data_IF_168667676149
#
_entry.id   IF_168667676149
#
_cell.length_a   1.000
_cell.length_b   1.000
_cell.length_c   1.000
_cell.angle_alpha   90.00
_cell.angle_beta   90.00
_cell.angle_gamma   90.00
#
_symmetry.space_group_name_H-M   'P 1'
#
loop_
_entity.id
_entity.type
_entity.pdbx_description
1 polymer ?
#
# COMPACT_ATOMS: atom_id res chain seq x y z
N UNK A 1 -1.43 -6.75 -31.55
CA UNK A 1 0.58 -7.37 -31.05
C UNK A 1 0.25 -7.49 -29.56
N UNK A 2 1.10 -8.38 -29.13
CA UNK A 2 1.15 -8.96 -27.76
C UNK A 2 2.09 -8.23 -26.87
N UNK A 3 2.19 -6.61 -26.22
CA UNK A 3 2.60 -6.09 -25.40
C UNK A 3 3.82 -7.20 -24.84
N UNK A 4 5.08 -6.40 -24.51
CA UNK A 4 6.31 -7.38 -24.02
C UNK A 4 5.32 -7.35 -22.62
N UNK A 5 5.46 -8.28 -22.41
CA UNK A 5 5.34 -9.23 -20.64
C UNK A 5 6.60 -8.65 -19.76
N UNK A 6 6.21 -7.73 -19.31
CA UNK A 6 7.41 -7.50 -17.84
C UNK A 6 7.83 -8.69 -17.58
N UNK A 7 9.10 -8.83 -17.76
CA UNK A 7 10.21 -9.97 -17.38
C UNK A 7 10.11 -10.37 -15.78
N UNK A 8 9.64 -11.53 -15.86
CA UNK A 8 9.80 -12.18 -13.91
C UNK A 8 10.97 -11.20 -13.39
N UNK A 9 10.96 -10.37 -12.06
CA UNK A 9 11.87 -10.20 -11.22
C UNK A 9 12.39 -11.33 -10.19
N UNK A 10 11.14 -12.18 -10.04
CA UNK A 10 11.29 -13.25 -9.20
C UNK A 10 12.56 -14.59 -10.02
N UNK A 11 13.93 -14.72 -8.86
CA UNK A 11 14.98 -15.69 -9.55
C UNK A 11 14.07 -17.04 -9.02
N UNK A 12 14.04 -18.12 -9.54
CA UNK A 12 13.47 -19.29 -9.46
C UNK A 12 13.99 -20.02 -8.42
N UNK A 13 13.80 -20.72 -7.30
CA UNK A 13 13.62 -20.97 -6.22
C UNK A 13 15.26 -21.95 -5.78
N UNK A 14 15.25 -22.93 -6.96
CA UNK A 14 16.66 -23.87 -6.86
C UNK A 14 17.59 -22.94 -7.22
N UNK A 15 18.17 -21.73 -7.35
CA UNK A 15 19.56 -20.86 -7.62
C UNK A 15 19.72 -20.07 -6.53
N UNK A 16 18.75 -20.62 -5.23
CA UNK A 16 18.68 -20.18 -3.73
C UNK A 16 20.32 -20.19 -3.17
N UNK A 17 21.22 -19.90 -3.01
CA UNK A 17 22.49 -20.23 -2.48
C UNK A 17 22.16 -20.43 -0.51
N UNK A 18 23.14 -20.81 -0.03
CA UNK A 18 23.43 -21.42 1.45
C UNK A 18 24.10 -20.31 1.97
N UNK A 19 24.58 -19.31 1.51
CA UNK A 19 25.27 -17.81 1.60
C UNK A 19 24.80 -16.71 0.99
N UNK A 20 25.01 -15.55 1.20
CA UNK A 20 25.24 -14.06 0.30
C UNK A 20 25.64 -13.17 1.83
N UNK A 21 26.13 -12.13 1.24
CA UNK A 21 26.47 -11.11 2.28
C UNK A 21 25.50 -10.24 2.34
N UNK A 22 24.80 -10.03 2.14
CA UNK A 22 23.27 -9.73 2.77
C UNK A 22 22.29 -9.89 2.48
N UNK A 23 21.08 -10.36 3.15
CA UNK A 23 19.68 -11.10 3.12
C UNK A 23 18.94 -9.83 3.80
N UNK A 24 18.49 -9.61 2.68
CA UNK A 24 16.96 -8.20 2.94
C UNK A 24 15.72 -9.07 3.03
N UNK A 25 15.01 -8.74 3.98
CA UNK A 25 13.86 -9.78 4.18
C UNK A 25 12.71 -8.27 4.32
N UNK A 26 11.34 -9.33 3.17
CA UNK A 26 10.59 -8.20 2.45
C UNK A 26 10.80 -7.49 1.54
N UNK A 27 10.17 -6.70 0.48
CA UNK A 27 10.40 -5.99 -0.78
C UNK A 27 9.70 -4.55 -0.99
N UNK A 28 9.27 -4.34 -0.13
CA UNK A 28 8.37 -2.55 0.17
C UNK A 28 9.64 -1.87 0.38
N UNK A 29 9.00 -0.27 0.27
CA UNK A 29 10.15 0.47 0.50
C UNK A 29 12.04 0.43 0.66
N UNK A 30 11.41 0.05 1.95
CA UNK A 30 12.59 -0.24 2.87
C UNK A 30 13.81 -0.99 2.15
N UNK A 31 13.22 -2.70 1.77
CA UNK A 31 13.80 -3.17 1.12
C UNK A 31 13.97 -3.18 0.03
N UNK A 32 13.32 -2.38 -1.12
CA UNK A 32 13.73 -1.88 -2.28
C UNK A 32 14.81 -1.33 -2.50
N UNK A 33 14.79 -0.09 -1.61
CA UNK A 33 15.48 0.96 -1.42
C UNK A 33 17.20 -0.07 -1.26
N UNK A 34 16.97 -0.32 0.11
CA UNK A 34 18.25 -1.49 0.79
C UNK A 34 18.62 -2.18 -0.68
N UNK A 35 17.76 -3.30 -1.13
CA UNK A 35 18.50 -4.34 -2.46
C UNK A 35 18.71 -3.11 -3.46
N UNK A 36 18.42 -2.17 -4.08
CA UNK A 36 19.23 -1.39 -5.26
C UNK A 36 20.45 -1.02 -4.71
N UNK A 37 20.56 -0.47 -3.59
CA UNK A 37 21.88 0.24 -3.39
C UNK A 37 22.80 -0.67 -2.45
N UNK A 38 22.30 -1.71 -2.42
CA UNK A 38 23.72 -3.09 -1.60
C UNK A 38 23.76 -3.70 -2.94
N UNK A 39 22.91 -4.02 -3.78
CA UNK A 39 23.52 -4.53 -4.99
C UNK A 39 24.02 -3.81 -6.23
N UNK A 40 24.32 -2.41 -5.90
CA UNK A 40 25.08 -1.37 -6.96
C UNK A 40 26.49 -1.58 -5.93
N UNK A 41 26.94 -1.92 -5.31
CA UNK A 41 28.13 -1.77 -4.65
C UNK A 41 28.47 -3.25 -4.93
N UNK A 42 27.95 -3.87 -5.80
CA UNK A 42 28.94 -5.87 -5.82
C UNK A 42 28.82 -6.67 -4.78
N UNK A 43 27.86 -6.45 -3.56
CA UNK A 43 27.42 -7.30 -2.91
C UNK A 43 26.47 -8.47 -3.46
N UNK A 44 26.79 -9.88 -3.11
CA UNK A 44 26.07 -10.75 -3.38
C UNK A 44 24.59 -10.80 -2.27
N UNK A 45 23.55 -10.14 -2.93
CA UNK A 45 22.38 -10.08 -2.22
C UNK A 45 21.01 -10.60 -3.00
N UNK A 46 20.23 -11.52 -1.34
CA UNK A 46 19.28 -11.70 -1.75
C UNK A 46 18.44 -11.52 -0.86
N UNK A 47 17.38 -11.03 -2.04
CA UNK A 47 15.91 -10.63 -1.29
C UNK A 47 15.06 -12.07 -0.88
N UNK A 48 14.17 -12.25 0.12
CA UNK A 48 13.00 -12.52 0.33
C UNK A 48 11.83 -11.98 0.81
N UNK A 49 10.95 -12.12 -0.30
CA UNK A 49 9.16 -11.56 -0.34
C UNK A 49 8.10 -12.81 0.31
N UNK A 50 7.28 -12.78 1.24
CA UNK A 50 6.23 -13.87 1.56
C UNK A 50 5.44 -13.83 0.26
N UNK A 51 4.95 -12.75 0.14
CA UNK A 51 4.02 -13.03 -1.50
C UNK A 51 4.71 -12.94 -2.64
N UNK A 52 3.66 -13.43 -3.91
CA UNK A 52 3.81 -13.59 -4.97
C UNK A 52 4.14 -11.96 -5.59
N UNK A 53 4.93 -12.44 -7.05
CA UNK A 53 4.94 -11.50 -8.31
C UNK A 53 3.69 -11.58 -8.86
N UNK A 54 3.08 -10.16 -8.53
CA UNK A 54 2.10 -9.32 -9.10
C UNK A 54 2.25 -8.41 -10.70
N UNK A 55 2.11 -9.37 -11.77
CA UNK A 55 2.62 -8.11 -13.12
C UNK A 55 0.92 -7.41 -13.46
N UNK A 56 1.61 -6.70 -14.32
CA UNK A 56 0.44 -5.48 -14.52
C UNK A 56 -0.67 -6.70 -15.34
N UNK A 57 -1.81 -6.70 -15.34
CA UNK A 57 -3.07 -7.76 -15.80
C UNK A 57 -3.09 -9.07 -14.88
N UNK A 58 -2.04 -9.39 -13.77
CA UNK A 58 -2.42 -10.32 -12.56
C UNK A 58 -3.41 -9.40 -11.81
N UNK A 59 -3.08 -8.23 -11.47
CA UNK A 59 -3.99 -7.71 -10.11
C UNK A 59 -5.80 -8.05 -10.26
N UNK A 60 -6.61 -8.00 -9.27
CA UNK A 60 -8.11 -8.44 -8.92
C UNK A 60 -8.40 -7.44 -10.11
N UNK A 61 -9.48 -7.65 -11.08
CA UNK A 61 -10.04 -6.70 -11.89
C UNK A 61 -11.86 -6.98 -10.84
N UNK A 62 -12.54 -7.87 -10.36
CA UNK A 62 -13.28 -8.14 -9.93
C UNK A 62 -13.49 -8.75 -8.54
N UNK A 63 -14.73 -8.62 -7.52
CA UNK A 63 -14.89 -9.07 -5.96
C UNK A 63 -14.41 -10.41 -6.10
N UNK A 64 -15.06 -11.66 -7.05
CA UNK A 64 -14.34 -12.62 -6.82
C UNK A 64 -13.13 -13.24 -6.94
N UNK A 65 -12.13 -12.47 -8.02
CA UNK A 65 -10.94 -12.63 -7.85
C UNK A 65 -10.29 -11.82 -6.86
N UNK A 66 -10.72 -10.33 -6.24
CA UNK A 66 -10.44 -9.95 -4.95
C UNK A 66 -10.38 -10.51 -3.49
N UNK A 67 -11.82 -11.43 -3.33
CA UNK A 67 -11.55 -11.94 -2.06
C UNK A 67 -10.11 -13.27 -2.31
N UNK A 68 -10.21 -14.16 -3.56
CA UNK A 68 -8.94 -15.42 -3.50
C UNK A 68 -7.74 -14.24 -3.18
N UNK A 69 -7.36 -12.91 -3.36
CA UNK A 69 -6.37 -12.31 -2.89
C UNK A 69 -6.34 -11.84 -1.39
N UNK A 70 -7.81 -12.11 -0.43
CA UNK A 70 -7.76 -11.80 0.60
C UNK A 70 -6.92 -12.96 1.88
N UNK A 71 -6.65 -12.02 2.61
CA UNK A 71 -5.99 -13.16 3.82
C UNK A 71 -6.13 -12.15 5.26
N UNK A 72 -6.83 -12.59 6.24
CA UNK A 72 -7.09 -11.75 7.20
C UNK A 72 -6.94 -12.64 8.55
N UNK A 73 -6.11 -12.11 9.55
CA UNK A 73 -6.18 -12.35 10.62
C UNK A 73 -6.85 -11.89 11.96
N UNK A 74 -7.79 -12.55 12.15
CA UNK A 74 -8.35 -12.33 13.65
C UNK A 74 -8.08 -12.68 14.98
N UNK A 75 -7.17 -11.34 15.71
CA UNK A 75 -6.84 -11.69 17.19
C UNK A 75 -8.30 -11.21 18.07
N UNK A 76 -8.99 -12.59 17.99
CA UNK A 76 -10.27 -12.43 19.54
C UNK A 76 -9.56 -12.77 20.51
N UNK A 77 -8.83 -13.60 20.26
CA UNK A 77 -7.83 -14.35 22.33
C UNK A 77 -6.09 -14.74 21.60
N UNK A 78 -5.18 -14.60 22.73
CA UNK A 78 -4.09 -14.68 22.12
C UNK A 78 -3.75 -15.82 22.06
N UNK A 79 -4.29 -16.89 22.49
CA UNK A 79 -3.66 -18.50 21.78
C UNK A 79 -4.27 -18.71 20.77
N UNK A 80 -5.16 -18.02 19.98
CA UNK A 80 -5.38 -18.94 18.50
C UNK A 80 -6.25 -18.13 17.47
N UNK A 81 -4.85 -16.91 17.50
CA UNK A 81 -5.43 -16.11 16.24
C UNK A 81 -5.01 -17.00 14.87
N UNK A 82 -6.55 -17.64 14.11
CA UNK A 82 -6.22 -18.22 12.84
C UNK A 82 -6.09 -16.90 11.82
N UNK A 83 -4.99 -17.28 10.30
CA UNK A 83 -5.45 -16.66 9.42
C UNK A 83 -6.26 -17.44 8.34
N UNK A 84 -7.40 -16.66 8.22
CA UNK A 84 -8.53 -16.79 6.93
C UNK A 84 -8.05 -16.70 5.51
N UNK A 85 -8.00 -17.11 4.53
CA UNK A 85 -7.62 -17.31 3.42
C UNK A 85 -6.73 -17.21 2.87
N UNK A 86 -6.00 -17.07 1.77
CA UNK A 86 -4.70 -17.52 0.55
C UNK A 86 -3.30 -16.75 1.66
N UNK A 87 -2.33 -17.66 1.81
CA UNK A 87 -1.20 -17.13 2.77
C UNK A 87 -0.20 -15.63 2.07
N UNK A 88 -0.37 -16.35 0.13
CA UNK A 88 0.75 -15.52 -0.39
C UNK A 88 -0.69 -14.48 -1.17
N UNK A 89 -2.04 -14.19 -0.49
CA UNK A 89 -2.93 -13.28 -1.14
C UNK A 89 -2.33 -12.07 -1.04
N UNK A 90 -3.15 -11.00 -2.09
CA UNK A 90 -2.21 -9.43 -1.82
C UNK A 90 -2.81 -8.60 -0.91
N UNK A 91 -4.35 -8.67 -0.11
CA UNK A 91 -4.55 -8.21 0.49
C UNK A 91 -4.91 -8.41 1.79
N UNK A 92 -3.94 -7.95 2.52
CA UNK A 92 -3.22 -8.69 4.31
C UNK A 92 -4.21 -7.68 5.43
N UNK A 93 -5.51 -8.18 5.95
CA UNK A 93 -5.89 -7.35 7.05
C UNK A 93 -5.14 -8.24 8.38
N UNK A 94 -4.87 -7.71 9.32
CA UNK A 94 -4.56 -8.00 10.66
C UNK A 94 -5.91 -7.04 11.67
N UNK A 95 -7.29 -7.89 12.00
CA UNK A 95 -8.35 -7.16 12.43
C UNK A 95 -8.14 -7.25 14.25
N UNK A 96 -7.84 -6.30 14.97
CA UNK A 96 -7.85 -6.40 16.33
C UNK A 96 -9.24 -5.55 16.39
N UNK A 97 -9.69 -5.91 18.04
CA UNK A 97 -10.62 -5.15 18.72
C UNK A 97 -10.38 -3.41 18.57
N UNK A 98 -9.10 -2.68 18.88
CA UNK A 98 -8.76 -1.24 18.51
C UNK A 98 -8.13 -0.75 17.85
N UNK A 99 -7.57 -1.84 17.09
CA UNK A 99 -6.82 -0.91 15.25
C UNK A 99 -6.88 -1.93 14.02
N UNK A 100 -7.47 -2.03 13.51
CA UNK A 100 -6.95 -2.86 12.11
C UNK A 100 -6.06 -2.08 11.14
N UNK A 101 -5.11 -3.07 10.86
CA UNK A 101 -4.18 -2.52 9.96
C UNK A 101 -4.24 -3.41 8.14
N UNK A 102 -4.18 -2.47 7.58
CA UNK A 102 -4.46 -3.23 5.86
C UNK A 102 -2.90 -2.89 5.16
N UNK A 103 -2.41 -4.20 4.78
CA UNK A 103 -0.85 -3.98 4.15
C UNK A 103 -0.91 -5.19 2.22
N UNK A 104 -0.29 -4.86 2.03
CA UNK A 104 -0.05 -5.23 0.62
C UNK A 104 1.11 -6.81 1.12
N UNK A 105 0.64 -7.88 0.41
CA UNK A 105 1.43 -8.58 0.31
C UNK A 105 2.12 -9.27 -1.17
N UNK A 106 3.00 -9.20 -1.49
CA UNK A 106 3.40 -9.24 -2.97
C UNK A 106 4.71 -8.63 -3.13
N UNK A 107 5.33 -9.28 -4.21
CA UNK A 107 7.15 -8.32 -4.78
C UNK A 107 6.73 -6.57 -5.19
N UNK A 108 7.62 -6.20 -3.98
CA UNK A 108 6.55 -4.54 -4.47
C UNK A 108 5.99 -4.12 -2.65
N UNK A 109 5.74 -5.34 -1.68
CA UNK A 109 4.67 -5.00 -0.84
C UNK A 109 3.63 -4.43 -0.99
N UNK A 110 3.51 -2.99 0.13
CA UNK A 110 2.16 -1.67 -0.03
C UNK A 110 2.33 -1.02 -1.25
N UNK A 111 3.50 -0.64 -1.35
CA UNK A 111 3.28 -0.01 -2.98
C UNK A 111 2.66 -0.62 -4.50
N UNK A 112 2.34 -1.68 -4.13
CA UNK A 112 1.48 -2.29 -5.36
C UNK A 112 -0.45 -1.74 -5.06
N UNK A 113 -0.68 -1.86 -3.96
CA UNK A 113 -2.13 -1.23 -3.75
C UNK A 113 -1.90 0.21 -2.84
N UNK A 114 -0.82 0.64 -2.97
CA UNK A 114 -1.06 1.94 -1.86
C UNK A 114 -1.82 3.28 -3.08
N UNK A 115 -2.22 4.20 -2.42
CA UNK A 115 -2.58 5.38 -3.44
C UNK A 115 -1.58 5.95 -4.22
N UNK A 116 -0.54 6.00 -4.01
CA UNK A 116 0.71 6.34 -4.56
C UNK A 116 1.22 7.84 -3.93
N UNK A 117 0.81 8.53 -3.26
CA UNK A 117 0.72 9.69 -2.74
C UNK A 117 2.39 9.97 -1.91
N UNK A 118 3.17 10.71 -2.65
CA UNK A 118 4.75 11.13 -1.95
C UNK A 118 4.87 12.27 -1.59
N UNK A 119 4.70 12.67 -0.62
CA UNK A 119 4.60 13.71 0.40
C UNK A 119 5.96 14.00 1.34
N UNK A 120 6.34 14.97 1.69
CA UNK A 120 7.74 14.99 2.36
C UNK A 120 6.86 15.56 4.03
N UNK A 121 7.44 14.70 5.12
CA UNK A 121 7.60 15.12 6.09
C UNK A 121 7.40 16.69 6.59
N UNK A 122 6.95 17.22 7.31
CA UNK A 122 6.94 18.42 7.66
C UNK A 122 7.66 18.88 8.73
N UNK A 123 8.66 19.72 8.21
CA UNK A 123 9.73 19.93 9.60
C UNK A 123 9.68 20.38 11.00
N UNK A 124 7.85 20.64 11.02
CA UNK A 124 7.63 20.46 12.74
C UNK A 124 7.60 19.11 13.35
N UNK A 125 7.22 17.80 13.03
CA UNK A 125 7.41 16.75 13.37
C UNK A 125 8.46 15.92 13.63
N UNK A 126 9.72 16.81 13.41
CA UNK A 126 10.94 16.47 13.71
C UNK A 126 11.54 17.39 14.70
N UNK A 127 10.71 17.93 15.46
CA UNK A 127 11.07 18.87 16.63
C UNK A 127 10.25 17.97 17.95
N UNK A 128 9.60 17.12 17.74
CA UNK A 128 9.05 16.03 18.75
C UNK A 128 10.01 15.34 19.14
N UNK A 129 10.41 14.90 20.53
CA UNK A 129 11.20 14.84 21.21
C UNK A 129 11.66 13.02 21.31
N UNK A 130 10.35 12.41 20.10
CA UNK A 130 10.57 10.87 19.70
C UNK A 130 11.50 10.78 18.92
N UNK A 131 12.30 11.40 18.28
CA UNK A 131 13.15 11.26 17.10
C UNK A 131 14.59 11.02 17.58
N UNK A 132 15.22 10.12 17.22
CA UNK A 132 16.35 10.16 17.69
C UNK A 132 17.60 11.65 17.29
N UNK A 133 17.91 12.28 17.97
CA UNK A 133 18.78 13.31 18.13
C UNK A 133 19.72 13.19 16.81
N UNK A 134 20.72 12.08 16.45
CA UNK A 134 21.11 12.01 15.05
C UNK A 134 20.25 11.82 14.01
N UNK A 135 19.27 11.41 14.10
CA UNK A 135 18.39 11.69 12.49
C UNK A 135 17.49 13.45 12.62
N UNK A 136 17.55 14.19 13.78
CA UNK A 136 17.64 15.48 13.52
C UNK A 136 18.36 16.29 13.06
N UNK A 137 20.17 15.71 13.28
CA UNK A 137 21.18 16.69 13.14
C UNK A 137 21.81 15.90 11.35
N UNK A 138 20.85 15.21 10.93
CA UNK A 138 21.22 14.83 10.09
C UNK A 138 19.93 15.09 8.54
N UNK A 139 18.72 16.11 8.84
CA UNK A 139 17.88 16.62 8.45
C UNK A 139 18.19 17.14 7.26
N UNK A 140 19.13 18.16 7.20
CA UNK A 140 19.75 19.11 6.02
C UNK A 140 20.76 18.13 4.91
N UNK A 141 21.21 17.67 5.39
CA UNK A 141 22.69 16.37 4.94
C UNK A 141 21.89 15.32 4.18
N UNK A 142 22.08 13.67 5.02
CA UNK A 142 21.48 13.14 4.81
C UNK A 142 20.33 12.38 4.26
N UNK A 143 19.47 13.27 4.79
CA UNK A 143 17.92 12.86 4.82
C UNK A 143 17.34 13.58 4.01
N UNK A 144 17.97 14.74 3.64
CA UNK A 144 17.31 15.54 2.54
C UNK A 144 17.75 14.80 1.46
N UNK A 145 19.47 14.49 0.70
CA UNK A 145 19.65 13.88 -0.49
C UNK A 145 18.60 12.82 -0.54
N UNK A 146 18.76 11.86 0.88
CA UNK A 146 17.49 10.70 0.77
C UNK A 146 16.12 11.06 0.32
N UNK A 147 15.38 12.01 0.40
CA UNK A 147 14.39 12.69 -0.08
C UNK A 147 14.46 12.66 -1.24
N UNK A 148 16.19 13.52 -1.65
CA UNK A 148 15.62 14.08 -3.54
C UNK A 148 15.52 12.95 -4.60
N UNK A 149 16.89 11.87 -3.52
CA UNK A 149 16.54 10.27 -4.08
C UNK A 149 15.44 9.81 -3.99
N UNK A 150 14.80 9.74 -3.19
CA UNK A 150 13.35 9.59 -3.42
C UNK A 150 12.82 9.64 -4.39
N UNK A 151 12.26 11.24 -4.43
CA UNK A 151 11.53 12.13 -5.50
C UNK A 151 12.02 11.66 -6.89
N UNK A 152 13.75 11.69 -7.23
CA UNK A 152 13.84 10.85 -8.65
C UNK A 152 13.49 9.86 -8.75
N UNK A 153 13.31 8.49 -7.95
CA UNK A 153 13.24 7.72 -8.37
C UNK A 153 11.63 7.14 -8.30
N UNK A 154 10.58 7.34 -7.57
CA UNK A 154 9.14 7.46 -7.29
C UNK A 154 8.39 8.61 -8.25
N UNK A 155 9.50 9.56 -8.57
CA UNK A 155 8.88 10.01 -9.95
C UNK A 155 7.42 10.70 -9.90
N UNK A 156 6.81 11.65 -8.40
CA UNK A 156 5.96 12.03 -8.63
C UNK A 156 5.13 13.08 -8.83
N UNK A 157 4.00 12.82 -9.18
CA UNK A 157 3.85 14.67 -10.12
C UNK A 157 2.32 14.56 -10.01
N UNK A 158 2.15 15.51 -9.95
CA UNK A 158 0.14 16.14 -9.92
C UNK A 158 -0.31 15.70 -10.82
N UNK A 159 -1.78 15.47 -10.74
CA UNK A 159 -2.50 15.49 -11.63
C UNK A 159 -2.73 16.59 -12.81
N UNK A 160 -2.69 16.47 -14.01
CA UNK A 160 -2.31 17.06 -14.85
C UNK A 160 -3.52 18.36 -15.28
N UNK A 161 -3.31 19.71 -15.02
CA UNK A 161 -4.12 20.97 -15.29
C UNK A 161 -4.84 20.44 -16.64
N UNK A 162 -4.66 19.84 -17.94
CA UNK A 162 -5.05 19.74 -19.08
C UNK A 162 -5.56 18.08 -19.17
N UNK A 163 -6.12 17.63 -17.89
CA UNK A 163 -6.61 16.18 -17.66
C UNK A 163 -8.05 16.63 -17.76
N UNK A 164 -8.41 15.48 -18.02
CA UNK A 164 -10.17 15.14 -18.18
C UNK A 164 -10.74 15.54 -16.63
N UNK A 165 -11.39 16.55 -16.17
CA UNK A 165 -12.41 16.85 -15.31
C UNK A 165 -12.91 15.62 -14.24
N UNK A 166 -11.80 15.63 -12.81
CA UNK A 166 -12.77 14.79 -11.92
C UNK A 166 -13.66 15.55 -11.17
N UNK A 167 -14.84 15.25 -10.89
CA UNK A 167 -15.50 15.38 -10.07
C UNK A 167 -15.65 15.34 -8.61
N UNK A 168 -14.69 14.24 -8.15
CA UNK A 168 -14.59 14.09 -6.85
C UNK A 168 -13.55 15.22 -6.36
N UNK A 169 -12.34 15.52 -7.26
CA UNK A 169 -11.76 17.02 -6.86
C UNK A 169 -12.05 18.15 -7.26
N UNK A 170 -13.12 18.38 -8.15
CA UNK A 170 -14.12 19.43 -7.98
C UNK A 170 -15.43 19.74 -6.34
N UNK A 171 -15.56 18.95 -6.54
CA UNK A 171 -15.90 18.54 -5.03
C UNK A 171 -14.82 18.64 -3.39
N UNK A 172 -13.80 18.14 -3.52
CA UNK A 172 -12.98 18.68 -2.93
C UNK A 172 -12.27 20.10 -2.57
N UNK A 173 -12.51 20.40 -4.16
CA UNK A 173 -12.12 21.93 -3.98
C UNK A 173 -12.91 22.63 -2.86
N UNK A 174 -14.10 22.33 -3.40
CA UNK A 174 -15.29 23.26 -2.88
C UNK A 174 -15.76 22.95 -1.34
N UNK A 175 -15.03 21.48 -0.81
CA UNK A 175 -15.31 21.27 0.63
C UNK A 175 -13.52 22.20 1.10
N UNK A 176 -12.67 22.19 0.62
CA UNK A 176 -12.07 23.39 0.68
C UNK A 176 -12.08 24.79 1.21
N UNK A 177 -12.91 25.29 0.01
CA UNK A 177 -13.59 26.80 -0.16
C UNK A 177 -14.43 26.94 1.00
N UNK A 178 -15.28 25.74 1.35
CA UNK A 178 -16.47 26.38 2.83
C UNK A 178 -15.74 26.30 3.69
N UNK A 179 -14.77 25.39 3.78
CA UNK A 179 -14.30 25.05 5.60
C UNK A 179 -12.86 26.62 5.26
N UNK A 180 -12.39 27.08 4.62
CA UNK A 180 -11.68 28.41 4.47
C UNK A 180 -10.37 27.80 4.55
N UNK A 181 -9.75 26.74 3.73
CA UNK A 181 -8.61 25.94 3.75
C UNK A 181 -7.76 25.54 2.49
N UNK A 182 -6.65 25.83 2.36
CA UNK A 182 -6.06 25.54 1.47
C UNK A 182 -6.58 24.23 0.78
N UNK A 183 -6.54 24.17 -0.73
CA UNK A 183 -6.83 23.56 -1.94
C UNK A 183 -5.35 23.01 -2.57
N UNK A 184 -5.10 21.75 -2.38
CA UNK A 184 -3.77 21.66 -3.25
C UNK A 184 -3.79 20.25 -3.98
N UNK A 185 -2.78 20.16 -4.88
CA UNK A 185 -3.15 18.60 -5.98
C UNK A 185 -2.19 17.95 -5.14
N UNK A 186 -2.30 17.00 -4.92
CA UNK A 186 -0.76 15.77 -4.41
C UNK A 186 -0.22 15.58 -5.26
N UNK A 187 1.36 15.40 -5.16
CA UNK A 187 2.33 14.71 -5.87
C UNK A 187 2.01 13.17 -5.66
N UNK A 188 2.16 12.47 -6.73
CA UNK A 188 1.79 10.89 -6.65
C UNK A 188 2.37 10.26 -7.94
N UNK A 189 2.92 9.35 -7.32
CA UNK A 189 3.40 7.88 -8.36
C UNK A 189 2.66 7.10 -9.34
N UNK A 190 2.39 8.23 -10.56
CA UNK A 190 1.34 7.61 -11.29
C UNK A 190 2.11 8.86 -12.88
N UNK A 191 1.76 7.23 -13.97
CA UNK A 191 2.53 7.80 -15.49
C UNK A 191 0.84 7.99 -15.81
N UNK A 192 0.87 9.62 -16.29
CA UNK A 192 -0.09 10.50 -16.81
C UNK A 192 0.48 10.31 -18.73
N UNK A 193 1.21 9.79 -18.99
CA UNK A 193 1.67 9.61 -20.52
C UNK A 193 2.42 7.98 -20.43
N UNK A 194 2.38 7.35 -21.49
CA UNK A 194 2.89 6.39 -21.66
C UNK A 194 4.47 6.40 -21.77
N UNK A 195 4.87 5.97 -20.96
CA UNK A 195 6.42 5.83 -20.73
C UNK A 195 7.47 4.71 -20.53
N UNK A 196 8.88 4.46 -21.47
CA UNK A 196 9.30 3.12 -20.72
C UNK A 196 10.32 3.83 -19.74
N UNK A 197 10.67 3.30 -18.68
CA UNK A 197 11.36 4.38 -17.27
C UNK A 197 12.79 3.73 -18.03
N UNK A 198 13.92 4.14 -16.63
CA UNK A 198 14.91 3.82 -16.93
C UNK A 198 15.74 2.70 -16.94
N UNK A 199 14.54 1.61 -16.20
CA UNK A 199 15.11 0.29 -16.08
C UNK A 199 14.59 -0.47 -17.57
N UNK A 200 13.81 -0.07 -18.44
CA UNK A 200 12.98 -0.89 -19.76
C UNK A 200 11.98 -0.82 -19.27
N UNK A 201 11.37 -0.82 -18.62
CA UNK A 201 9.84 -1.16 -18.39
C UNK A 201 8.87 0.18 -18.88
N UNK A 202 8.34 -0.72 -19.74
CA UNK A 202 7.14 0.22 -20.13
C UNK A 202 5.63 -0.02 -19.71
N UNK A 203 5.36 1.39 -19.44
CA UNK A 203 4.24 2.07 -18.34
C UNK A 203 3.44 2.95 -19.45
N UNK A 204 1.91 2.36 -18.91
CA UNK A 204 1.03 2.63 -20.27
C UNK A 204 1.01 3.93 -19.42
N UNK A 205 0.04 5.10 -19.61
CA UNK A 205 -0.56 6.33 -19.42
C UNK A 205 -1.89 5.65 -18.47
N UNK A 206 -2.09 6.48 -17.03
CA UNK A 206 -3.15 6.22 -16.01
C UNK A 206 -4.68 6.23 -17.00
N UNK A 207 -5.30 4.99 -16.66
CA UNK A 207 -6.83 5.01 -17.33
C UNK A 207 -8.04 5.52 -16.19
N UNK A 208 -7.21 6.63 -15.29
CA UNK A 208 -8.05 7.00 -14.40
C UNK A 208 -9.47 6.62 -13.84
N UNK A 209 -9.08 4.94 -14.04
CA UNK A 209 -10.01 3.96 -12.85
C UNK A 209 -10.71 4.21 -11.94
N UNK A 210 -9.35 4.51 -11.10
CA UNK A 210 -10.04 4.83 -9.47
C UNK A 210 -9.63 3.10 -8.51
N UNK A 211 -9.15 2.12 -9.44
CA UNK A 211 -9.04 1.23 -9.00
C UNK A 211 -7.30 0.69 -8.43
N UNK A 212 -6.58 2.18 -7.95
CA UNK A 212 -4.88 1.95 -7.65
C UNK A 212 -4.78 1.29 -5.84
N UNK A 213 -5.99 0.78 -5.46
CA UNK A 213 -5.80 0.29 -4.07
C UNK A 213 -5.86 -1.39 -3.95
N UNK A 214 -6.82 -1.78 -5.53
CA UNK A 214 -6.45 -3.36 -6.37
C UNK A 214 -5.28 -3.83 -6.66
N UNK A 215 -4.14 -2.43 -6.90
CA UNK A 215 -3.10 -2.95 -8.03
C UNK A 215 -3.25 -1.96 -9.60
N UNK A 216 -2.26 -2.08 -10.24
CA UNK A 216 -2.58 -1.05 -11.24
C UNK A 216 -2.52 -2.12 -12.10
N UNK A 217 -3.43 -2.67 -13.13
CA UNK A 217 -3.37 -3.51 -14.26
C UNK A 217 -2.96 -2.58 -15.09
N UNK A 218 -2.72 -1.53 -15.65
CA UNK A 218 -2.24 -0.47 -17.00
C UNK A 218 -1.10 -0.41 -16.73
N UNK A 219 -0.30 -1.05 -15.61
CA UNK A 219 1.21 -0.16 -15.77
C UNK A 219 1.73 0.86 -14.91
N UNK A 220 0.52 1.76 -14.75
CA UNK A 220 0.76 3.29 -14.89
C UNK A 220 1.29 3.80 -13.37
N UNK A 221 1.21 3.13 -12.58
CA UNK A 221 1.94 2.88 -11.10
C UNK A 221 2.91 2.91 -11.26
N UNK A 222 3.92 3.82 -10.34
CA UNK A 222 5.31 3.61 -10.63
C UNK A 222 5.53 3.31 -9.16
N UNK A 223 5.07 1.65 -9.02
CA UNK A 223 5.16 1.19 -7.21
C UNK A 223 6.73 0.30 -7.54
N UNK A 224 7.53 0.08 -6.23
CA UNK A 224 8.65 -0.41 -5.89
C UNK A 224 8.96 -1.46 -6.91
N UNK A 225 8.00 -2.22 -7.90
CA UNK A 225 7.82 -2.87 -8.44
C UNK A 225 8.30 -2.89 -9.76
N UNK A 226 8.17 -1.49 -9.82
CA UNK A 226 8.22 -0.98 -11.15
C UNK A 226 9.72 -0.11 -11.43
N UNK A 227 10.62 0.27 -9.92
CA UNK A 227 11.31 1.42 -9.71
C UNK A 227 12.67 0.61 -9.05
N UNK A 228 12.76 0.61 -7.97
CA UNK A 228 13.97 -0.19 -6.82
C UNK A 228 13.91 -1.44 -7.01
N UNK A 229 13.18 -2.38 -7.16
CA UNK A 229 13.36 -3.84 -7.61
C UNK A 229 13.83 -4.08 -8.74
N UNK A 230 13.41 -3.75 -9.92
CA UNK A 230 14.36 -3.60 -11.38
C UNK A 230 15.56 -3.08 -11.20
N UNK A 231 16.23 -1.99 -10.28
CA UNK A 231 17.20 -1.34 -10.28
C UNK A 231 18.17 -2.37 -9.38
N UNK A 232 17.57 -3.14 -8.12
CA UNK A 232 18.27 -4.38 -7.82
C UNK A 232 18.89 -5.03 -8.22
N UNK A 233 17.44 -6.16 -9.43
CA UNK A 233 18.00 -7.17 -10.47
C UNK A 233 18.94 -7.17 -11.54
N UNK A 234 19.08 -5.32 -11.86
CA UNK A 234 19.90 -5.32 -13.09
C UNK A 234 21.08 -4.79 -12.29
N UNK A 235 21.48 -4.90 -10.94
CA UNK A 235 22.36 -5.05 -10.15
C UNK A 235 23.53 -6.30 -9.61
N UNK A 236 22.27 -7.38 -10.11
CA UNK A 236 23.12 -9.43 -9.65
C UNK A 236 22.03 -9.34 -8.47
N UNK A 237 21.33 -8.62 -7.77
CA UNK A 237 20.34 -9.03 -6.15
C UNK A 237 19.37 -10.24 -6.87
N UNK A 238 19.50 -11.32 -6.22
CA UNK A 238 18.67 -12.63 -6.70
C UNK A 238 17.24 -12.06 -5.70
N UNK A 239 15.90 -12.27 -6.15
CA UNK A 239 15.18 -12.25 -5.05
C UNK A 239 13.92 -13.75 -5.29
N UNK A 240 13.41 -13.69 -3.97
CA UNK A 240 12.60 -14.80 -4.20
C UNK A 240 11.46 -14.73 -3.35
N UNK A 241 10.37 -15.04 -4.18
CA UNK A 241 8.79 -14.77 -3.71
C UNK A 241 8.06 -16.42 -2.71
N UNK A 242 7.60 -15.69 -2.26
CA UNK A 242 6.60 -17.09 -1.22
C UNK A 242 7.44 -17.49 -0.51
N UNK A 243 8.54 -16.81 0.21
CA UNK A 243 9.73 -17.15 1.10
C UNK A 243 9.19 -16.10 2.98
N UNK A 244 8.23 -17.24 3.48
CA UNK A 244 7.74 -16.71 4.71
C UNK A 244 9.09 -16.56 5.69
N UNK A 245 10.01 -15.75 6.09
CA UNK A 245 10.80 -15.26 7.64
C UNK A 245 10.10 -15.66 8.52
N UNK A 246 10.19 -16.56 9.37
CA UNK A 246 9.59 -16.65 10.87
C UNK A 246 10.82 -16.30 11.86
N UNK A 247 12.19 -15.99 11.97
CA UNK A 247 13.13 -15.50 12.93
C UNK A 247 14.69 -15.66 12.14
N UNK A 248 15.18 -14.98 13.02
CA UNK A 248 16.55 -14.65 12.83
C UNK A 248 17.28 -14.63 13.80
N UNK A 249 18.31 -15.34 14.05
CA UNK A 249 19.48 -16.14 14.86
C UNK A 249 20.98 -15.32 14.28
N UNK A 250 21.99 -15.46 15.71
CA UNK A 250 23.50 -15.05 15.44
C UNK A 250 24.04 -16.55 15.39
N UNK A 251 24.92 -17.35 14.53
CA UNK A 251 26.05 -18.13 14.38
C UNK A 251 26.01 -18.37 15.93
N UNK A 252 26.44 -19.44 16.64
CA UNK A 252 27.21 -19.96 17.44
C UNK A 252 28.88 -18.87 17.81
N UNK A 253 29.55 -19.15 16.28
CA UNK A 253 31.11 -17.79 16.50
C UNK A 253 31.21 -16.50 16.52
N UNK A 254 29.08 -16.33 16.56
CA UNK A 254 28.99 -14.29 16.43
C UNK A 254 29.61 -13.98 15.18
N UNK A 255 29.60 -14.72 14.16
CA UNK A 255 30.16 -13.95 12.69
C UNK A 255 29.23 -13.81 11.80
N UNK A 256 28.32 -14.64 11.63
CA UNK A 256 27.43 -14.48 10.67
C UNK A 256 25.91 -14.52 11.33
N UNK A 257 24.67 -14.47 10.56
CA UNK A 257 23.38 -15.06 10.89
C UNK A 257 22.45 -16.21 10.12
N UNK A 258 21.90 -16.67 10.85
CA UNK A 258 21.16 -17.31 10.04
C UNK A 258 19.67 -17.07 10.01
N UNK A 259 19.06 -16.95 8.53
CA UNK A 259 17.69 -16.35 8.38
C UNK A 259 16.94 -17.57 7.98
N UNK A 260 15.86 -17.94 8.94
CA UNK A 260 15.34 -19.25 8.97
C UNK A 260 13.58 -18.74 7.89
N UNK A 261 13.53 -19.72 7.38
CA UNK A 261 12.30 -19.17 6.45
C UNK A 261 11.15 -20.66 6.30
N UNK A 262 10.09 -20.50 5.70
CA UNK A 262 9.61 -21.52 5.04
C UNK A 262 8.78 -21.02 3.55
N UNK A 263 8.88 -21.95 2.58
CA UNK A 263 8.38 -21.48 1.22
C UNK A 263 6.69 -21.85 1.96
N UNK A 264 5.80 -21.25 1.00
CA UNK A 264 4.87 -21.30 1.14
C UNK A 264 4.61 -22.19 0.38
N UNK A 265 4.69 -22.75 -0.95
CA UNK A 265 4.17 -23.32 -2.25
C UNK A 265 4.86 -24.80 -1.40
N UNK A 266 5.18 -25.33 -0.40
CA UNK A 266 5.66 -26.40 0.35
C UNK A 266 4.64 -26.86 0.66
N UNK A 267 4.54 -28.38 0.66
CA UNK A 267 3.25 -29.17 1.25
C UNK A 267 3.85 -29.96 2.71
N UNK A 268 3.10 -28.84 3.91
CA UNK A 268 3.19 -28.98 5.45
C UNK A 268 3.73 -30.64 5.61
N UNK A 269 3.00 -31.59 4.73
CA UNK A 269 3.24 -32.75 5.33
C UNK A 269 4.79 -33.24 5.47
N UNK A 270 5.40 -32.71 4.52
CA UNK A 270 6.85 -33.40 4.31
C UNK A 270 7.78 -32.32 5.65
N UNK A 271 7.35 -31.39 5.90
CA UNK A 271 8.00 -30.67 7.17
C UNK A 271 7.79 -30.25 8.05
N UNK A 272 6.69 -31.05 8.93
CA UNK A 272 6.41 -31.67 9.79
C UNK A 272 7.08 -31.96 11.24
N UNK A 273 8.65 -32.41 10.96
CA UNK A 273 9.49 -33.04 11.55
C UNK A 273 10.58 -32.47 11.04
N UNK A 274 11.54 -31.89 10.52
CA UNK A 274 12.42 -32.05 10.41
C UNK A 274 13.00 -30.18 9.64
N UNK A 275 13.97 -30.30 10.70
CA UNK A 275 14.71 -29.11 10.23
C UNK A 275 13.91 -27.66 9.75
N UNK A 276 13.62 -25.99 10.24
CA UNK A 276 14.01 -25.40 9.50
C UNK A 276 14.65 -25.16 8.77
N UNK A 277 14.36 -24.47 7.27
CA UNK A 277 15.20 -24.27 6.42
C UNK A 277 15.52 -22.42 6.68
N UNK A 278 16.53 -23.03 6.48
CA UNK A 278 17.70 -21.49 6.89
C UNK A 278 19.09 -21.01 5.48
N UNK A 279 18.88 -20.09 5.26
CA UNK A 279 19.91 -19.61 4.70
C UNK A 279 21.44 -18.60 5.80
N UNK A 280 22.49 -18.63 5.16
CA UNK A 280 23.81 -17.65 6.57
C UNK A 280 23.35 -16.53 5.29
N UNK A 281 24.11 -15.59 6.18
CA UNK A 281 24.78 -13.94 5.72
C UNK A 281 25.12 -13.32 6.97
N UNK A 282 26.25 -12.55 5.98
CA UNK A 282 26.98 -11.41 6.99
C UNK A 282 26.34 -10.48 7.27
N UNK A 283 25.33 -9.95 6.51
CA UNK A 283 24.58 -8.71 7.16
C UNK A 283 22.53 -9.41 7.09
N UNK A 284 21.65 -8.60 8.07
CA UNK A 284 20.28 -8.44 7.60
C UNK A 284 19.77 -7.81 7.38
N UNK A 285 18.99 -7.14 6.42
CA UNK A 285 18.17 -6.09 6.61
C UNK A 285 17.03 -6.64 6.70
N UNK A 286 16.21 -6.35 8.38
CA UNK A 286 14.51 -6.57 8.17
C UNK A 286 14.17 -5.26 7.66
N UNK A 287 13.05 -5.71 6.50
CA UNK A 287 12.27 -4.39 6.20
C UNK A 287 10.74 -5.36 5.56
N UNK A 288 10.20 -5.93 7.14
CA UNK A 288 8.84 -7.12 6.44
C UNK A 288 7.55 -6.00 6.72
N UNK A 289 8.20 -4.86 6.98
CA UNK A 289 7.12 -3.53 7.34
C UNK A 289 7.20 -3.59 8.88
N UNK A 290 6.07 -2.35 9.84
CA UNK A 290 6.13 -2.09 11.30
C UNK A 290 5.38 -3.66 11.57
N UNK A 291 4.36 -4.29 11.35
CA UNK A 291 4.07 -5.68 12.08
C UNK A 291 5.10 -6.56 12.32
N UNK A 292 5.33 -6.62 10.34
CA UNK A 292 5.88 -8.20 10.07
C UNK A 292 7.39 -8.11 10.46
N UNK A 293 8.46 -7.01 10.74
CA UNK A 293 9.75 -6.58 11.20
C UNK A 293 9.47 -7.13 12.56
N UNK A 294 8.59 -6.36 13.41
CA UNK A 294 8.22 -6.45 14.82
C UNK A 294 8.31 -8.10 15.37
N UNK A 295 7.17 -8.56 14.37
CA UNK A 295 7.29 -10.24 14.35
C UNK A 295 8.02 -11.29 14.48
N UNK A 296 8.99 -10.94 13.41
CA UNK A 296 10.55 -12.06 12.90
C UNK A 296 10.88 -11.42 14.16
N UNK A 297 11.79 -10.36 14.68
CA UNK A 297 12.17 -10.11 15.80
C UNK A 297 11.90 -10.71 17.30
N UNK A 298 10.43 -10.11 17.65
CA UNK A 298 9.62 -11.23 18.67
C UNK A 298 10.19 -12.45 18.74
N UNK A 299 9.56 -13.09 17.70
CA UNK A 299 9.84 -14.62 17.66
C UNK A 299 11.24 -14.89 17.75
N UNK A 300 12.26 -13.78 17.29
CA UNK A 300 13.62 -14.67 17.53
C UNK A 300 13.79 -13.94 19.10
N UNK A 301 13.53 -13.62 19.52
CA UNK A 301 13.41 -12.79 21.23
C UNK A 301 13.03 -14.44 22.06
N UNK A 302 12.14 -14.91 21.56
CA UNK A 302 11.86 -16.09 22.13
C UNK A 302 12.72 -17.33 21.94
N UNK A 303 13.33 -17.05 21.32
CA UNK A 303 14.37 -18.57 20.90
C UNK A 303 15.30 -17.86 20.96
N UNK A 304 15.73 -16.45 22.27
CA UNK A 304 17.07 -16.59 22.90
C UNK A 304 17.82 -15.53 22.25
N UNK A 305 18.10 -14.70 20.59
CA UNK A 305 18.14 -13.52 20.44
C UNK A 305 17.86 -12.44 21.88
N UNK A 306 19.11 -12.13 22.19
CA UNK A 306 18.88 -10.40 23.06
C UNK A 306 18.48 -9.20 22.15
N UNK A 307 17.59 -8.79 22.82
CA UNK A 307 17.32 -7.26 22.42
C UNK A 307 16.53 -6.43 23.16
N UNK A 308 16.60 -5.59 22.90
CA UNK A 308 16.06 -4.19 23.96
C UNK A 308 15.00 -4.39 23.96
N UNK A 309 14.44 -3.69 25.44
CA UNK A 309 13.14 -3.99 26.25
C UNK A 309 12.04 -2.96 25.27
N UNK A 310 12.76 -2.36 24.80
CA UNK A 310 11.70 -1.03 23.50
C UNK A 310 11.65 -1.70 22.51
N UNK A 311 11.64 -3.29 21.98
CA UNK A 311 11.32 -3.82 21.03
C UNK A 311 9.27 -3.96 20.89
N UNK A 312 8.30 -3.59 20.27
CA UNK A 312 7.45 -4.08 20.03
C UNK A 312 6.45 -2.63 20.61
N UNK A 313 7.08 -1.51 20.89
CA UNK A 313 6.57 -0.63 21.58
C UNK A 313 6.19 0.88 20.76
N UNK A 314 6.09 2.09 21.39
CA UNK A 314 5.59 3.12 20.10
C UNK A 314 4.54 2.60 18.57
N UNK A 315 4.02 1.75 18.52
CA UNK A 315 3.64 2.05 17.30
C UNK A 315 2.38 2.57 17.28
N UNK A 316 2.19 3.24 15.82
CA UNK A 316 1.83 4.76 15.41
C UNK A 316 0.63 4.27 14.22
N UNK A 317 -0.49 4.13 14.28
CA UNK A 317 -1.15 4.16 13.41
C UNK A 317 -1.33 5.51 12.35
N UNK A 318 -0.62 6.31 12.42
CA UNK A 318 -0.47 7.50 11.76
C UNK A 318 -1.50 8.82 11.86
N UNK A 319 -2.37 7.86 12.92
CA UNK A 319 -3.08 8.45 13.05
C UNK A 319 -4.75 8.83 11.85
N UNK A 320 -4.40 7.83 10.87
CA UNK A 320 -5.26 7.77 9.47
C UNK A 320 -6.37 7.84 10.18
N UNK A 321 -7.20 8.24 9.57
CA UNK A 321 -9.35 8.19 9.64
C UNK A 321 -9.92 8.58 8.48
N UNK A 322 -10.49 7.24 8.11
CA UNK A 322 -11.39 7.11 7.07
C UNK A 322 -13.07 7.58 7.07
N UNK A 323 -13.59 8.59 6.39
CA UNK A 323 -14.48 9.73 6.29
C UNK A 323 -15.29 9.13 5.33
N UNK A 324 -17.19 9.54 5.40
CA UNK A 324 -17.66 9.04 4.41
C UNK A 324 -18.49 10.31 4.35
N UNK A 325 -18.84 11.14 3.33
CA UNK A 325 -19.93 11.69 2.75
C UNK A 325 -21.26 11.07 1.97
N UNK A 326 -21.81 10.83 2.65
CA UNK A 326 -22.93 10.04 2.17
C UNK A 326 -24.00 10.51 1.58
N UNK A 327 -24.40 10.13 0.13
CA UNK A 327 -25.65 10.55 -1.09
C UNK A 327 -25.83 11.92 -1.17
N UNK A 328 -24.31 12.79 -1.36
CA UNK A 328 -24.94 14.31 -1.23
C UNK A 328 -25.41 14.48 -2.79
N UNK A 329 -26.04 16.18 -2.65
CA UNK A 329 -26.55 16.88 -3.69
C UNK A 329 -25.84 16.39 -5.46
N UNK A 330 -24.56 16.40 -5.12
CA UNK A 330 -23.85 16.37 -6.35
C UNK A 330 -23.06 15.15 -6.61
N UNK A 331 -22.78 14.61 -7.76
CA UNK A 331 -22.03 13.56 -8.29
C UNK A 331 -20.90 13.33 -7.95
N UNK A 332 -20.29 12.96 -6.94
CA UNK A 332 -18.84 12.55 -6.77
C UNK A 332 -18.49 11.40 -7.91
N UNK A 333 -18.55 10.80 -8.10
CA UNK A 333 -18.27 9.76 -8.85
C UNK A 333 -16.97 8.77 -8.26
N UNK A 334 -16.70 9.03 -7.80
CA UNK A 334 -15.57 7.92 -6.53
C UNK A 334 -15.60 6.86 -6.37
N UNK A 335 -15.91 6.15 -7.41
CA UNK A 335 -15.82 4.54 -7.41
C UNK A 335 -15.43 4.10 -8.56
N UNK A 336 -14.28 3.13 -8.67
CA UNK A 336 -13.21 2.51 -9.41
C UNK A 336 -14.26 1.70 -10.68
N UNK A 337 -14.06 1.71 -11.65
CA UNK A 337 -14.35 0.85 -12.47
C UNK A 337 -13.45 -0.06 -12.91
N UNK A 338 -13.78 -1.88 -13.45
CA UNK A 338 -12.98 -2.70 -13.63
C UNK A 338 -12.35 -2.06 -15.54
N UNK A 339 -11.49 -2.82 -15.97
CA UNK A 339 -11.34 -2.95 -16.89
C UNK A 339 -11.95 -2.72 -18.47
N UNK A 340 -12.72 -4.01 -18.15
CA UNK A 340 -14.21 -4.27 -18.99
C UNK A 340 -15.01 -3.16 -19.09
N UNK A 341 -15.41 -2.04 -18.38
CA UNK A 341 -16.20 -1.40 -18.29
C UNK A 341 -15.29 0.08 -18.60
N UNK A 342 -14.34 0.70 -18.60
CA UNK A 342 -14.01 1.64 -18.85
C UNK A 342 -13.91 2.89 -19.66
N UNK A 343 -14.75 2.20 -20.99
CA UNK A 343 -14.93 3.18 -22.08
C UNK A 343 -16.25 3.84 -21.49
N UNK A 344 -17.10 3.06 -21.14
CA UNK A 344 -18.65 3.84 -20.67
C UNK A 344 -19.06 4.55 -19.68
N UNK A 345 -17.76 4.74 -18.82
CA UNK A 345 -18.00 5.50 -17.03
C UNK A 345 -17.22 7.03 -17.39
N UNK A 346 -17.65 8.01 -16.90
CA UNK A 346 -16.79 9.27 -16.39
C UNK A 346 -15.67 8.90 -15.49
N UNK A 347 -14.37 9.32 -16.12
CA UNK A 347 -13.39 9.40 -15.84
C UNK A 347 -13.57 9.98 -14.14
N UNK A 348 -12.74 8.51 -12.75
CA UNK A 348 -12.58 8.57 -11.49
C UNK A 348 -11.40 9.53 -11.01
N UNK A 349 -10.17 9.13 -12.07
CA UNK A 349 -8.88 9.25 -11.66
C UNK A 349 -8.58 8.73 -10.67
N UNK A 350 -7.00 8.81 -10.36
CA UNK A 350 -6.49 7.96 -9.56
C UNK A 350 -7.10 8.07 -8.10
N UNK A 351 -6.74 7.49 -7.49
CA UNK A 351 -7.43 7.28 -5.86
C UNK A 351 -7.47 8.43 -5.11
N UNK A 352 -6.44 9.01 -4.87
CA UNK A 352 -6.20 10.24 -4.45
C UNK A 352 -5.24 10.52 -5.42
N UNK A 353 -6.28 12.38 -5.54
CA UNK A 353 -5.63 13.45 -6.07
C UNK A 353 -5.27 14.53 -5.85
N UNK A 354 -5.85 14.82 -4.75
CA UNK A 354 -5.92 16.07 -3.93
C UNK A 354 -5.95 16.34 -2.58
N UNK A 355 -5.30 16.70 -2.05
CA UNK A 355 -5.70 17.23 -0.32
C UNK A 355 -6.42 18.67 0.32
N UNK A 356 -7.03 19.02 0.90
CA UNK A 356 -7.47 20.12 1.83
C UNK A 356 -6.09 20.10 2.78
N UNK A 357 -5.29 20.97 2.64
CA UNK A 357 -4.04 20.98 3.91
C UNK A 357 -3.93 22.43 5.13
N UNK A 358 -4.49 21.63 6.08
CA UNK A 358 -4.69 22.34 7.18
C UNK A 358 -2.93 22.18 8.17
N UNK A 359 -2.20 21.99 7.60
CA UNK A 359 -0.86 21.90 8.13
C UNK A 359 -0.30 23.13 9.00
N UNK A 360 -0.90 24.41 8.45
CA UNK A 360 0.01 25.33 8.48
C UNK A 360 -0.32 26.11 9.87
N UNK A 361 -1.55 25.67 10.75
CA UNK A 361 -1.53 25.77 12.32
C UNK A 361 -1.12 25.88 12.88
N UNK A 362 -1.20 26.99 14.21
CA UNK A 362 0.05 27.41 15.23
C UNK A 362 0.36 25.51 15.94
N UNK A 363 -0.71 25.05 16.23
CA UNK A 363 -0.76 23.69 17.38
C UNK A 363 -0.84 22.09 16.47
N UNK A 364 0.14 21.81 16.53
CA UNK A 364 0.32 20.52 15.67
C UNK A 364 -0.91 19.27 16.01
N UNK A 365 -1.68 19.44 17.06
CA UNK A 365 -3.06 19.01 17.49
C UNK A 365 -4.40 19.12 16.42
N UNK A 366 -3.90 20.74 15.84
CA UNK A 366 -5.25 21.39 15.03
C UNK A 366 -4.70 20.71 13.50
N UNK A 367 -3.52 20.50 13.22
CA UNK A 367 -2.76 20.27 11.92
C UNK A 367 -3.60 18.87 11.51
N UNK A 368 -4.23 19.31 10.32
CA UNK A 368 -4.56 17.77 9.47
C UNK A 368 -4.26 17.90 7.96
N UNK A 369 -4.65 16.91 7.26
CA UNK A 369 -4.42 16.54 5.78
C UNK A 369 -6.07 16.14 5.40
N UNK A 370 -6.67 16.39 4.91
CA UNK A 370 -7.88 15.89 3.84
C UNK A 370 -7.62 15.01 2.62
N UNK A 371 -7.57 14.12 2.47
CA UNK A 371 -7.27 13.42 0.97
C UNK A 371 -8.43 13.13 0.65
N UNK A 372 -8.77 13.42 -0.95
CA UNK A 372 -9.79 12.73 -1.73
C UNK A 372 -9.37 11.24 -2.02
N UNK A 373 -10.47 10.39 -1.86
CA UNK A 373 -10.07 9.30 -2.64
C UNK A 373 -11.30 8.54 -3.15
N UNK A 374 -11.26 7.44 -3.73
CA UNK A 374 -11.83 6.25 -4.39
C UNK A 374 -12.25 4.91 -3.99
N UNK A 375 -13.57 4.57 -3.95
CA UNK A 375 -13.74 3.14 -3.70
C UNK A 375 -13.27 2.30 -4.71
N UNK A 376 -12.59 1.03 -4.41
CA UNK A 376 -12.02 0.14 -5.44
C UNK A 376 -13.13 -0.49 -5.84
N UNK A 377 -13.41 -0.42 -7.66
CA UNK A 377 -14.30 -1.06 -8.00
C UNK A 377 -15.22 -2.53 -7.56
N UNK A 378 -13.73 -3.30 -7.49
CA UNK A 378 -14.23 -4.63 -6.87
C UNK A 378 -14.79 -4.56 -5.47
N UNK A 379 -14.87 -4.23 -4.69
CA UNK A 379 -16.02 -3.82 -3.03
C UNK A 379 -16.68 -3.23 -3.40
N UNK A 380 -17.67 -2.32 -4.10
CA UNK A 380 -18.07 -1.16 -4.23
C UNK A 380 -19.83 -1.72 -3.97
N UNK A 381 -20.28 -2.97 -4.23
CA UNK A 381 -21.06 -3.36 -3.91
C UNK A 381 -21.46 -3.77 -2.00
N UNK A 382 -20.09 -3.86 -1.67
CA UNK A 382 -19.71 -3.55 0.21
C UNK A 382 -20.49 -2.44 0.43
N UNK A 383 -19.37 -1.74 0.01
CA UNK A 383 -19.63 -0.25 0.36
C UNK A 383 -20.79 0.20 0.36
N UNK A 384 -21.78 -0.31 -0.69
CA UNK A 384 -23.07 0.19 -1.14
C UNK A 384 -23.78 -0.26 -0.28
N UNK A 385 -23.96 -1.29 0.36
CA UNK A 385 -24.42 -2.30 1.12
C UNK A 385 -24.14 -1.85 2.87
N UNK A 386 -22.88 -1.28 3.21
CA UNK A 386 -22.57 -0.64 4.35
C UNK A 386 -22.91 0.65 4.14
N UNK A 387 -22.69 1.39 3.62
CA UNK A 387 -23.13 3.08 3.73
C UNK A 387 -24.48 3.12 3.71
N UNK A 388 -25.50 2.20 3.16
CA UNK A 388 -27.10 2.26 3.29
C UNK A 388 -27.28 1.94 4.33
N UNK A 389 -26.56 0.72 5.22
CA UNK A 389 -26.99 0.20 6.64
C UNK A 389 -26.55 1.07 7.40
N UNK A 390 -25.60 1.94 7.21
CA UNK A 390 -24.97 2.66 8.36
C UNK A 390 -25.67 3.84 8.86
N UNK A 391 -26.54 4.50 7.15
CA UNK A 391 -27.13 5.60 7.21
C UNK A 391 -28.08 5.99 8.50
N UNK A 392 -28.46 5.26 8.60
CA UNK A 392 -30.20 5.82 9.74
C UNK A 392 -29.40 5.92 10.85
N UNK A 393 -28.34 5.35 11.38
CA UNK A 393 -27.57 5.64 12.92
C UNK A 393 -26.85 6.97 12.82
N UNK A 394 -26.10 7.65 11.82
CA UNK A 394 -25.25 8.45 11.17
C UNK A 394 -26.01 9.63 11.21
N UNK A 395 -27.27 9.89 10.28
CA UNK A 395 -27.99 10.81 9.99
C UNK A 395 -28.87 11.68 11.58
N UNK A 396 -27.66 12.78 11.57
CA UNK A 396 -27.85 14.13 12.04
C UNK A 396 -28.98 14.61 11.10
N UNK A 397 -30.27 14.94 11.97
CA UNK A 397 -31.23 15.45 11.18
C UNK A 397 -31.29 16.44 9.79
N UNK A 398 -30.53 15.84 7.99
CA UNK A 398 -31.18 16.97 7.55
C UNK A 398 -32.11 17.23 7.09
N UNK A 399 -32.38 18.54 7.37
CA UNK A 399 -33.87 19.59 6.96
C UNK A 399 -34.01 19.19 5.28
N UNK A 400 -33.75 18.25 5.20
CA UNK A 400 -34.31 18.15 3.85
C UNK A 400 -36.37 17.71 3.88
N UNK A 401 -36.80 19.03 3.26
CA UNK A 401 -38.34 18.27 2.68
C UNK A 401 -38.34 18.32 1.16
N UNK A 402 -39.90 18.43 1.10
CA UNK A 402 -40.08 18.43 -0.58
C UNK A 402 -39.56 17.48 -1.11
N UNK A 403 -39.38 18.30 -2.80
CA UNK A 403 -38.39 17.47 -3.73
C UNK A 403 -37.00 17.04 -3.16
N UNK A 404 -36.55 17.72 -2.18
CA UNK A 404 -34.96 16.72 -1.78
C UNK A 404 -35.61 15.46 -1.62
N UNK A 405 -36.01 15.50 -0.75
CA UNK A 405 -36.23 14.02 -0.35
C UNK A 405 -36.91 13.10 -1.03
N UNK A 406 -37.44 13.62 -2.17
CA UNK A 406 -37.99 12.38 -3.07
C UNK A 406 -36.76 12.32 -3.92
N UNK A 407 -35.84 12.99 -3.98
CA UNK A 407 -34.50 13.47 -5.31
C UNK A 407 -33.41 11.96 -4.16
N UNK A 408 -33.29 11.80 -2.93
CA UNK A 408 -32.48 11.41 -1.92
C UNK A 408 -32.71 10.00 -2.06
N UNK A 409 -34.07 9.78 -1.84
CA UNK A 409 -34.86 8.32 -1.83
C UNK A 409 -34.93 7.61 -3.09
N UNK A 410 -34.71 8.31 -4.16
CA UNK A 410 -34.83 7.73 -5.78
C UNK A 410 -33.34 7.51 -5.81
N UNK A 411 -32.38 8.12 -5.36
CA UNK A 411 -30.50 7.64 -5.78
C UNK A 411 -30.15 6.42 -5.07
N UNK A 412 -31.36 6.15 -3.54
CA UNK A 412 -30.96 5.15 -2.88
C UNK A 412 -31.58 3.85 -3.47
N UNK A 413 -32.58 3.69 -4.29
CA UNK A 413 -33.29 2.88 -4.85
C UNK A 413 -32.66 2.79 -6.37
N UNK A 414 -31.95 3.76 -6.44
CA UNK A 414 -30.96 3.80 -8.39
C UNK A 414 -29.25 2.80 -8.20
N UNK A 415 -29.16 3.38 -6.89
CA UNK A 415 -28.11 2.35 -6.52
C UNK A 415 -27.92 0.94 -6.37
N UNK A 416 -29.59 0.52 -5.57
CA UNK A 416 -30.13 -0.85 -5.27
C UNK A 416 -30.04 -1.57 -6.83
N UNK A 417 -30.82 -0.57 -7.53
CA UNK A 417 -31.20 -1.22 -8.78
C UNK A 417 -29.99 -1.38 -9.87
N UNK A 418 -29.20 -0.54 -9.81
CA UNK A 418 -28.02 0.13 -10.99
C UNK A 418 -26.70 -0.37 -10.94
N UNK A 419 -26.57 -0.38 -9.61
CA UNK A 419 -25.07 -0.73 -8.82
C UNK A 419 -24.94 0.36 -8.38
N UNK A 420 -23.62 0.21 -7.64
CA UNK A 420 -22.83 1.48 -6.98
C UNK A 420 -22.36 2.88 -7.77
N UNK A 421 -21.86 2.65 -9.64
CA UNK A 421 -21.42 3.40 -9.79
C UNK A 421 -22.77 4.69 -10.04
N UNK A 422 -23.89 4.25 -9.52
CA UNK A 422 -25.35 5.37 -9.70
C UNK A 422 -25.79 5.37 -8.62
N UNK A 423 -27.26 6.50 -8.34
CA UNK A 423 -27.43 6.46 -6.97
C UNK A 423 -26.74 7.64 -5.93
N UNK A 424 -27.08 6.96 -4.79
CA UNK A 424 -26.61 7.40 -3.80
C UNK A 424 -25.10 7.52 -3.58
N UNK A 425 -24.53 6.10 -4.00
CA UNK A 425 -22.90 5.57 -3.93
C UNK A 425 -22.42 6.23 -5.23
N UNK A 426 -22.83 6.66 -5.97
CA UNK A 426 -22.37 7.44 -7.08
C UNK A 426 -22.15 9.11 -6.40
N UNK A 427 -22.93 9.48 -5.66
CA UNK A 427 -22.85 11.10 -4.70
C UNK A 427 -22.08 10.80 -3.02
N UNK A 428 -21.57 9.74 -3.40
CA UNK A 428 -20.85 9.36 -1.98
C UNK A 428 -19.21 9.94 -2.09
N UNK A 429 -19.19 10.62 -1.19
CA UNK A 429 -17.48 11.18 -1.41
C UNK A 429 -17.20 11.12 0.19
N UNK A 430 -15.44 10.07 -0.65
CA UNK A 430 -14.62 9.42 0.12
C UNK A 430 -13.33 10.47 0.87
#
# INVERSE_FOLDING_TARGET
MAALSSKSLATAREHLKSHYSVVIVGSGYGGGVAAARLASTGESVCLLERGKEFLSGDFPDNENDALKEVQATLTQEEADAETLGSKSGLYQFHIDHDISVFRGCGLGGTSLIGAGVSIQADPVVFKEPCWPQALVDDLSDGLAEGFKRATQMLQPVEYPDDGAPLAKMQAHQRAAEVLGEPFIKLPINVQFKAITNDFGIHQDACKLCGNCTLGCNSGASNSVAMNYLPAAQQHGAEIFTEMDVRRVERTFDGRQWRVYYFPLTADKTLYDRADELFITTDCIVLSAGSIGTTEILLRSKNHGLSLSKQLGKSFSGNADLLGFGYNGDERINAVGHNQRNATDLDPVGPVVTSAIDARDKTKLQDQYLIEDSAMPGAFSNMYATVLAGAEPLIRKNSGTKGQGFLKEKWRKAESTFRGAHFGAVAHTQV
#
